data_IF_054414037820
#
_entry.id   IF_054414037820
#
_cell.length_a   1.000
_cell.length_b   1.000
_cell.length_c   1.000
_cell.angle_alpha   90.00
_cell.angle_beta   90.00
_cell.angle_gamma   90.00
#
_symmetry.space_group_name_H-M   'P 1'
#
loop_
_entity.id
_entity.type
_entity.pdbx_description
1 polymer ?
#
# COMPACT_ATOMS: atom_id res chain seq x y z
N UNK A 1 -25.30 -38.48 -12.52
CA UNK A 1 -24.78 -37.33 -12.21
C UNK A 1 -24.45 -37.66 -10.50
N UNK A 2 -22.96 -37.85 -10.39
CA UNK A 2 -22.50 -38.13 -9.40
C UNK A 2 -22.21 -37.16 -8.13
N UNK A 3 -22.84 -38.02 -7.22
CA UNK A 3 -23.10 -37.36 -6.05
C UNK A 3 -21.54 -37.55 -5.43
N UNK A 4 -21.34 -35.64 -5.35
CA UNK A 4 -20.14 -35.22 -5.26
C UNK A 4 -20.21 -34.90 -3.81
N UNK A 5 -19.61 -36.08 -2.27
CA UNK A 5 -19.79 -35.99 -1.12
C UNK A 5 -19.76 -34.37 -0.95
N UNK A 6 -20.48 -33.94 0.42
CA UNK A 6 -20.15 -32.81 1.17
C UNK A 6 -19.22 -31.86 1.57
N UNK A 7 -18.24 -33.86 1.88
CA UNK A 7 -17.14 -33.08 2.30
C UNK A 7 -15.97 -32.72 1.13
N UNK A 8 -16.31 -32.95 -0.11
CA UNK A 8 -15.32 -32.66 -1.29
C UNK A 8 -15.95 -31.34 -1.66
N UNK A 9 -17.60 -31.13 -2.05
CA UNK A 9 -17.81 -29.80 -2.24
C UNK A 9 -17.31 -28.82 -1.20
N UNK A 10 -16.93 -29.02 -0.09
CA UNK A 10 -16.72 -27.65 0.58
C UNK A 10 -15.08 -27.47 0.97
N UNK A 11 -14.52 -28.69 0.61
CA UNK A 11 -12.90 -28.54 0.08
C UNK A 11 -12.75 -27.81 -0.91
N UNK A 12 -13.62 -28.36 -1.93
CA UNK A 12 -13.06 -26.86 -3.53
C UNK A 12 -13.72 -25.76 -3.19
N UNK A 13 -14.83 -25.56 -2.86
CA UNK A 13 -15.48 -24.39 -2.06
C UNK A 13 -14.13 -23.25 -1.38
N UNK A 14 -13.96 -24.22 -0.37
CA UNK A 14 -12.40 -23.36 0.55
C UNK A 14 -11.22 -23.11 0.00
N UNK A 15 -11.40 -24.06 -1.31
CA UNK A 15 -9.83 -23.94 -1.64
C UNK A 15 -9.97 -22.87 -2.83
N UNK A 16 -10.72 -22.65 -3.65
CA UNK A 16 -11.47 -21.83 -4.51
C UNK A 16 -11.16 -20.63 -4.02
N UNK A 17 -12.16 -20.22 -3.29
CA UNK A 17 -12.11 -19.52 -2.25
C UNK A 17 -10.41 -18.71 -1.97
N UNK A 18 -9.86 -19.72 -1.25
CA UNK A 18 -8.47 -19.08 -0.74
C UNK A 18 -7.77 -18.41 -2.37
N UNK A 19 -7.80 -19.31 -3.73
CA UNK A 19 -7.51 -19.29 -4.81
C UNK A 19 -7.64 -17.87 -5.00
N UNK A 20 -9.07 -17.50 -5.45
CA UNK A 20 -9.77 -16.13 -5.65
C UNK A 20 -8.68 -14.95 -4.08
N UNK A 21 -8.58 -14.96 -3.36
CA UNK A 21 -7.93 -14.08 -2.39
C UNK A 21 -6.71 -14.25 -2.65
N UNK A 22 -5.80 -14.85 -3.08
CA UNK A 22 -4.26 -14.76 -3.65
C UNK A 22 -4.19 -13.84 -4.90
N UNK A 23 -5.49 -14.39 -5.58
CA UNK A 23 -4.70 -13.46 -7.07
C UNK A 23 -5.55 -12.13 -6.93
N UNK A 24 -6.01 -11.70 -5.59
CA UNK A 24 -5.92 -9.81 -5.05
C UNK A 24 -5.15 -9.91 -4.38
N UNK A 25 -4.92 -10.58 -3.74
CA UNK A 25 -3.17 -10.11 -2.57
C UNK A 25 -2.07 -10.00 -3.51
N UNK A 26 -2.09 -10.53 -4.53
CA UNK A 26 -0.31 -10.78 -5.57
C UNK A 26 -0.40 -9.19 -5.95
N UNK A 27 -1.66 -9.19 -6.71
CA UNK A 27 -1.32 -7.51 -7.63
C UNK A 27 -1.65 -6.93 -6.46
N UNK A 28 -2.18 -6.99 -5.48
CA UNK A 28 -2.33 -5.38 -4.57
C UNK A 28 -1.19 -5.21 -3.61
N UNK A 29 0.12 -6.58 -3.43
CA UNK A 29 1.21 -6.32 -2.61
C UNK A 29 2.26 -5.72 -3.91
N UNK A 30 1.99 -5.71 -5.11
CA UNK A 30 3.23 -5.45 -6.00
C UNK A 30 2.93 -3.90 -6.83
N UNK A 31 1.57 -3.57 -6.97
CA UNK A 31 0.88 -2.10 -7.15
C UNK A 31 1.53 -1.33 -6.06
N UNK A 32 1.86 -0.16 -6.92
CA UNK A 32 2.34 1.21 -6.57
C UNK A 32 1.26 1.76 -5.83
N UNK A 33 1.49 2.65 -4.31
CA UNK A 33 0.85 3.48 -4.03
C UNK A 33 1.04 5.02 -4.53
N UNK A 34 0.28 5.68 -4.91
CA UNK A 34 0.59 7.13 -5.18
C UNK A 34 -0.52 8.24 -4.59
N UNK A 35 0.30 9.08 -3.90
CA UNK A 35 -0.65 10.23 -3.08
C UNK A 35 -0.54 11.46 -4.05
N UNK A 36 -1.33 13.01 -3.65
CA UNK A 36 -0.58 14.07 -4.46
C UNK A 36 0.49 14.79 -4.47
N UNK A 37 1.51 14.52 -5.48
CA UNK A 37 2.99 15.04 -5.63
C UNK A 37 3.93 14.05 -5.21
N UNK A 38 2.98 12.45 -4.65
CA UNK A 38 4.14 11.92 -3.85
C UNK A 38 3.58 10.34 -4.48
N UNK A 39 5.26 9.52 -4.62
CA UNK A 39 5.13 7.86 -5.33
C UNK A 39 5.32 7.43 -3.84
N UNK A 40 4.60 6.46 -3.35
CA UNK A 40 4.85 6.19 -2.29
C UNK A 40 5.71 4.55 -2.18
N UNK A 41 5.61 4.53 -3.30
CA UNK A 41 6.47 2.85 -3.97
C UNK A 41 5.35 1.98 -3.46
N UNK A 42 5.87 -0.01 -3.41
CA UNK A 42 5.10 -0.70 -3.13
C UNK A 42 4.38 -1.14 -1.84
N UNK A 43 4.25 -2.21 -1.38
CA UNK A 43 3.78 -2.40 0.50
C UNK A 43 5.56 -2.69 0.63
N UNK A 44 6.43 -3.43 0.45
CA UNK A 44 7.71 -3.60 0.31
C UNK A 44 8.44 -2.71 0.44
N UNK A 45 8.17 -1.50 0.36
CA UNK A 45 8.81 -0.60 -0.14
C UNK A 45 8.94 0.49 1.03
N UNK A 46 10.40 0.58 1.21
CA UNK A 46 11.21 1.14 2.89
C UNK A 46 10.36 2.75 2.55
N UNK A 47 11.00 3.23 4.12
CA UNK A 47 10.81 4.55 4.08
C UNK A 47 12.11 5.34 3.14
N UNK A 48 13.26 4.40 2.68
CA UNK A 48 13.75 5.02 1.62
C UNK A 48 13.71 4.72 -0.18
N UNK A 49 12.53 4.27 -0.05
CA UNK A 49 12.33 4.48 -1.80
C UNK A 49 11.55 5.28 -2.05
N UNK A 50 10.32 6.12 -1.15
CA UNK A 50 9.07 7.17 -1.41
C UNK A 50 9.93 8.30 -2.50
N UNK A 51 8.82 8.73 -3.10
CA UNK A 51 9.92 10.29 -4.03
C UNK A 51 8.44 11.34 -3.50
N UNK A 52 9.15 12.71 -2.93
CA UNK A 52 8.47 13.61 -3.28
C UNK A 52 9.06 14.25 -4.34
N UNK A 53 7.95 14.75 -5.36
CA UNK A 53 8.12 16.25 -6.01
C UNK A 53 8.24 17.63 -5.34
N UNK A 54 9.31 17.68 -5.33
CA UNK A 54 9.54 19.49 -4.57
C UNK A 54 8.93 20.32 -5.93
N UNK A 55 7.96 21.56 -5.57
CA UNK A 55 7.53 22.18 -6.12
C UNK A 55 8.47 23.66 -5.61
N UNK A 56 9.41 23.64 -4.86
CA UNK A 56 10.51 24.59 -4.62
C UNK A 56 11.77 24.44 -5.76
N UNK A 57 11.93 25.71 -6.58
CA UNK A 57 13.27 25.48 -7.26
C UNK A 57 14.61 25.88 -6.64
N UNK A 58 15.67 25.47 -6.31
CA UNK A 58 16.73 26.28 -5.67
C UNK A 58 17.78 27.02 -6.43
N UNK A 59 17.18 28.18 -6.51
CA UNK A 59 18.42 28.84 -6.93
C UNK A 59 16.76 29.72 -8.32
N UNK A 60 16.29 29.80 -8.07
CA UNK A 60 15.25 30.15 -8.74
C UNK A 60 15.16 32.12 -8.28
N UNK A 61 15.35 32.75 -9.47
CA UNK A 61 15.65 33.98 -9.50
C UNK A 61 14.80 34.84 -9.51
N UNK A 62 13.37 34.38 -10.00
CA UNK A 62 12.56 35.10 -9.81
C UNK A 62 11.72 35.95 -8.74
N UNK A 63 12.44 35.27 -7.37
CA UNK A 63 12.33 36.44 -5.91
C UNK A 63 13.12 37.50 -5.94
N UNK A 64 14.15 37.59 -6.98
CA UNK A 64 14.95 39.63 -6.54
C UNK A 64 14.70 39.44 -8.17
N UNK A 65 13.76 39.37 -8.71
CA UNK A 65 13.77 40.54 -10.62
C UNK A 65 12.79 41.59 -9.83
N UNK A 66 13.48 42.72 -10.75
CA UNK A 66 13.47 44.13 -10.05
C UNK A 66 14.12 44.63 -8.93
N UNK A 67 14.22 43.85 -8.40
CA UNK A 67 14.90 44.15 -6.95
C UNK A 67 16.32 45.51 -6.90
N UNK A 68 15.85 46.40 -6.34
CA UNK A 68 16.55 47.76 -6.55
C UNK A 68 17.30 48.44 -5.04
N UNK A 69 16.68 48.00 -4.45
CA UNK A 69 17.18 48.17 -2.80
C UNK A 69 17.48 47.23 -1.81
N UNK A 70 18.00 47.27 -0.61
CA UNK A 70 18.06 45.86 0.26
C UNK A 70 17.04 45.92 0.79
N UNK A 71 15.40 46.58 1.23
CA UNK A 71 14.41 46.00 1.29
C UNK A 71 13.91 44.97 0.47
N UNK A 72 14.31 45.32 -0.93
CA UNK A 72 13.61 44.40 -2.02
C UNK A 72 14.27 43.04 -1.86
N UNK A 73 15.31 42.95 -1.54
CA UNK A 73 16.20 42.13 -1.02
C UNK A 73 16.16 40.91 -0.17
N UNK A 74 15.36 41.57 1.17
CA UNK A 74 15.36 41.32 1.87
C UNK A 74 13.54 40.22 2.03
N UNK A 75 13.21 41.33 1.20
CA UNK A 75 11.32 40.91 0.56
C UNK A 75 11.72 39.77 -0.07
N UNK A 76 12.72 39.72 -0.99
CA UNK A 76 13.17 38.55 -1.89
C UNK A 76 13.49 36.82 -1.06
N UNK A 77 14.49 37.26 -0.63
CA UNK A 77 15.33 36.64 0.70
C UNK A 77 14.02 35.75 1.24
N UNK A 78 13.22 36.72 1.74
CA UNK A 78 12.11 36.22 2.72
C UNK A 78 10.86 35.39 1.87
N UNK A 79 10.50 35.66 0.77
CA UNK A 79 9.78 34.95 -0.15
C UNK A 79 10.35 33.66 -0.33
N UNK A 80 11.61 33.67 -0.70
CA UNK A 80 12.17 32.15 -1.21
C UNK A 80 12.00 31.56 0.28
N UNK A 81 12.26 32.32 1.31
CA UNK A 81 12.24 31.03 2.72
C UNK A 81 11.05 30.36 3.13
N UNK A 82 9.99 31.90 2.97
CA UNK A 82 8.41 30.87 3.02
C UNK A 82 8.01 29.82 1.80
N UNK A 83 8.39 29.97 0.41
CA UNK A 83 8.16 29.42 -0.30
C UNK A 83 8.82 27.64 0.12
N UNK A 84 10.38 27.96 0.48
CA UNK A 84 10.56 26.33 1.29
C UNK A 84 9.83 25.62 2.17
N UNK A 85 9.60 26.52 3.33
CA UNK A 85 8.83 26.07 4.37
C UNK A 85 7.63 25.54 4.00
N UNK A 86 6.68 26.14 2.92
CA UNK A 86 5.56 25.81 2.61
C UNK A 86 5.81 24.41 1.69
N UNK A 87 7.27 23.98 0.61
CA UNK A 87 7.22 23.09 0.22
C UNK A 87 7.99 22.05 0.81
N UNK A 88 8.46 21.87 1.85
CA UNK A 88 8.58 21.50 3.31
C UNK A 88 7.56 20.95 4.22
N UNK A 89 6.52 21.69 4.02
CA UNK A 89 5.26 21.40 4.92
C UNK A 89 3.89 20.28 4.49
N UNK A 90 4.20 20.68 2.81
CA UNK A 90 4.15 19.49 1.93
C UNK A 90 4.14 18.53 1.72
N UNK A 91 5.47 18.05 1.98
CA UNK A 91 6.71 16.99 2.04
C UNK A 91 5.89 16.36 3.13
N UNK A 92 6.12 16.81 4.45
CA UNK A 92 5.69 16.34 5.55
C UNK A 92 4.53 15.77 5.22
N UNK A 93 3.07 16.43 5.19
CA UNK A 93 2.52 15.85 4.81
C UNK A 93 2.31 14.64 3.64
N UNK A 94 2.79 15.41 2.80
CA UNK A 94 3.13 13.67 1.65
C UNK A 94 3.94 12.31 2.53
N UNK A 95 4.41 12.50 3.36
CA UNK A 95 5.40 11.65 3.90
C UNK A 95 3.88 10.80 5.12
N UNK A 96 3.11 11.49 5.79
CA UNK A 96 2.66 11.23 6.80
C UNK A 96 1.37 10.68 6.07
N UNK A 97 0.64 10.94 4.92
CA UNK A 97 -0.03 10.12 3.71
C UNK A 97 0.38 8.95 3.11
N UNK A 98 1.87 8.57 2.94
CA UNK A 98 2.32 7.52 2.50
C UNK A 98 2.53 6.89 3.65
N UNK A 99 2.73 6.86 4.90
CA UNK A 99 2.45 6.40 6.11
C UNK A 99 1.45 5.67 6.57
N UNK A 100 0.50 6.41 6.59
CA UNK A 100 -1.03 5.62 6.19
C UNK A 100 -1.08 4.99 5.67
N UNK A 101 -1.16 5.15 3.85
CA UNK A 101 -1.44 4.28 2.94
C UNK A 101 -0.64 2.67 3.03
N UNK A 102 0.44 2.66 3.48
CA UNK A 102 1.20 1.54 3.91
C UNK A 102 0.79 1.00 5.33
N UNK A 103 0.61 1.59 6.46
CA UNK A 103 -0.76 1.26 7.50
C UNK A 103 -1.39 0.21 6.75
N UNK A 104 -2.60 1.11 5.73
CA UNK A 104 -3.68 0.58 5.74
C UNK A 104 -3.41 -0.64 4.58
N UNK A 105 -2.62 -0.59 3.81
CA UNK A 105 -2.17 -1.71 2.79
C UNK A 105 -1.79 -3.05 3.83
N UNK A 106 -0.83 -2.54 4.74
CA UNK A 106 -1.05 -3.70 5.80
C UNK A 106 -1.82 -4.28 6.22
N UNK A 107 -2.61 -3.95 6.66
CA UNK A 107 -3.74 -4.18 7.39
C UNK A 107 -4.54 -4.89 6.37
N UNK A 108 -4.85 -4.54 5.35
CA UNK A 108 -5.89 -5.16 4.52
C UNK A 108 -5.03 -6.42 3.36
N UNK A 109 -3.92 -6.57 3.41
CA UNK A 109 -2.90 -7.80 3.21
C UNK A 109 -2.80 -8.97 4.32
N UNK A 110 -2.88 -8.32 5.20
CA UNK A 110 -2.81 -9.55 6.67
C UNK A 110 -3.86 -9.88 6.59
N UNK A 111 -5.49 -9.41 6.67
CA UNK A 111 -6.88 -9.63 7.33
C UNK A 111 -6.96 -10.63 5.41
N UNK A 112 -6.89 -9.81 4.46
CA UNK A 112 -7.01 -11.13 3.76
C UNK A 112 -6.52 -12.27 3.31
N UNK A 113 -5.15 -12.10 4.06
CA UNK A 113 -4.27 -13.03 3.79
C UNK A 113 -4.47 -14.51 5.04
N UNK A 114 -4.59 -13.84 5.74
CA UNK A 114 -5.22 -14.64 7.11
C UNK A 114 -6.47 -15.48 7.02
N UNK A 115 -7.59 -14.41 6.25
CA UNK A 115 -8.57 -15.67 6.07
C UNK A 115 -8.62 -16.66 4.81
N UNK A 116 -7.31 -16.21 3.84
CA UNK A 116 -6.76 -17.33 2.91
C UNK A 116 -6.22 -18.34 3.58
N UNK A 117 -5.51 -18.06 4.74
CA UNK A 117 -4.45 -19.16 5.42
C UNK A 117 -6.03 -20.26 5.76
N UNK A 118 -6.96 -19.45 6.98
CA UNK A 118 -7.57 -20.32 7.37
C UNK A 118 -8.43 -21.22 6.67
N UNK A 119 -8.95 -20.88 4.78
CA UNK A 119 -9.86 -21.17 4.00
C UNK A 119 -8.80 -23.07 3.69
N UNK A 120 -7.17 -22.51 3.32
CA UNK A 120 -6.24 -23.32 3.01
C UNK A 120 -6.57 -24.35 4.26
N UNK A 121 -6.25 -24.43 5.36
CA UNK A 121 -6.26 -25.05 6.53
C UNK A 121 -7.89 -25.83 6.82
N UNK A 122 -8.82 -25.44 6.40
CA UNK A 122 -9.67 -26.18 6.35
C UNK A 122 -10.06 -27.12 5.25
N UNK A 123 -9.62 -26.20 4.11
CA UNK A 123 -10.06 -27.39 2.93
C UNK A 123 -8.95 -28.86 3.33
N UNK A 124 -7.80 -28.36 3.76
CA UNK A 124 -6.51 -29.53 4.14
C UNK A 124 -7.43 -30.30 4.77
N UNK A 125 -8.04 -30.10 5.85
CA UNK A 125 -8.85 -30.83 7.19
C UNK A 125 -9.45 -31.72 6.73
N UNK A 126 -10.07 -31.15 6.20
CA UNK A 126 -11.60 -32.01 5.52
C UNK A 126 -11.18 -32.53 4.29
N UNK A 127 -10.59 -32.30 3.58
CA UNK A 127 -9.62 -33.93 2.83
C UNK A 127 -8.97 -34.50 3.39
N UNK A 128 -8.44 -34.23 4.64
CA UNK A 128 -8.05 -35.11 5.13
C UNK A 128 -8.67 -36.26 5.91
N UNK A 129 -9.51 -35.44 6.71
CA UNK A 129 -10.90 -36.69 7.36
C UNK A 129 -11.37 -37.15 5.96
N UNK A 130 -11.72 -36.96 4.99
CA UNK A 130 -12.23 -37.47 3.90
C UNK A 130 -11.75 -39.19 3.49
N UNK A 131 -10.37 -39.27 3.94
CA UNK A 131 -9.46 -40.07 3.98
C UNK A 131 -9.56 -40.79 4.68
N UNK A 132 -10.16 -41.42 5.50
CA UNK A 132 -9.79 -42.05 6.72
C UNK A 132 -10.92 -42.77 6.27
N UNK A 133 -10.60 -44.03 6.46
CA UNK A 133 -11.50 -45.40 6.11
C UNK A 133 -12.57 -45.24 7.76
N UNK A 134 -13.66 -45.23 7.10
CA UNK A 134 -14.67 -46.02 8.32
C UNK A 134 -14.63 -47.09 8.67
N UNK A 135 -14.10 -47.12 9.78
CA UNK A 135 -14.41 -48.26 10.40
C UNK A 135 -15.72 -49.10 10.42
N UNK A 136 -16.20 -49.97 9.54
CA UNK A 136 -17.38 -50.19 9.63
C UNK A 136 -17.42 -51.41 11.19
N UNK A 137 -17.71 -50.54 11.86
CA UNK A 137 -18.20 -51.74 13.42
C UNK A 137 -19.98 -52.04 12.84
#
# INVERSE_FOLDING_TARGET
MNNLSANRLISILAAAGAVILLIVCIPLMASTMRGPGANCGTVFASSDTWTYSSSYESGDSSYYDGARTEADFRAGAQAAVDDLFADISVGAAAYEYCQNQHSDRRILLISLGSVSFVLLVVSGVVWWMGRRPQQQE
#
